data_IF_744932762161
#
_entry.id   IF_744932762161
#
_cell.length_a   1.000
_cell.length_b   1.000
_cell.length_c   1.000
_cell.angle_alpha   90.00
_cell.angle_beta   90.00
_cell.angle_gamma   90.00
#
_symmetry.space_group_name_H-M   'P 1'
#
loop_
_entity.id
_entity.type
_entity.pdbx_description
1 polymer ?
#
# COMPACT_ATOMS: atom_id res chain seq x y z
N UNK A 1 48.96 -35.51 9.18
CA UNK A 1 48.07 -35.70 8.28
C UNK A 1 46.69 -35.11 8.49
N UNK A 2 46.02 -34.98 7.60
CA UNK A 2 44.89 -33.92 7.54
C UNK A 2 43.81 -34.90 8.29
N UNK A 3 42.58 -34.26 9.16
CA UNK A 3 41.40 -34.50 9.24
C UNK A 3 40.77 -34.74 8.08
N UNK A 4 39.61 -35.54 8.32
CA UNK A 4 38.32 -34.68 8.27
C UNK A 4 37.16 -35.40 9.22
N UNK A 5 36.27 -33.72 9.77
CA UNK A 5 34.96 -34.08 10.27
C UNK A 5 34.18 -34.58 9.43
N UNK A 6 32.75 -35.33 9.81
CA UNK A 6 31.76 -35.57 9.34
C UNK A 6 30.98 -33.97 9.32
N UNK A 7 30.77 -33.75 8.13
CA UNK A 7 29.59 -32.60 7.76
C UNK A 7 28.10 -34.04 7.49
N UNK A 8 27.39 -33.25 8.04
CA UNK A 8 26.16 -33.93 7.87
C UNK A 8 25.02 -33.87 9.10
N UNK A 9 23.98 -32.60 8.98
CA UNK A 9 22.99 -33.16 9.50
C UNK A 9 22.01 -31.50 9.57
N UNK A 10 22.99 -30.63 10.05
CA UNK A 10 22.21 -29.16 9.98
C UNK A 10 21.53 -28.27 9.18
N UNK A 11 21.22 -28.74 8.05
CA UNK A 11 20.53 -27.93 6.71
C UNK A 11 19.21 -28.65 7.01
N UNK A 12 18.36 -28.45 8.09
CA UNK A 12 17.33 -28.76 8.04
C UNK A 12 16.71 -28.10 8.87
N UNK A 13 16.70 -26.89 9.04
CA UNK A 13 16.17 -25.57 9.29
C UNK A 13 16.14 -24.21 8.98
N UNK A 14 15.69 -24.27 7.51
CA UNK A 14 15.82 -22.83 7.16
C UNK A 14 14.12 -22.02 7.50
N UNK A 15 14.48 -20.98 8.24
CA UNK A 15 13.36 -20.44 9.21
C UNK A 15 12.13 -20.44 7.68
N UNK A 16 10.83 -20.61 7.63
CA UNK A 16 9.83 -20.31 6.42
C UNK A 16 9.59 -18.66 6.33
N UNK A 17 10.22 -18.17 5.58
CA UNK A 17 10.79 -17.11 4.63
C UNK A 17 10.00 -16.60 3.75
N UNK A 18 8.78 -17.30 3.23
CA UNK A 18 7.49 -16.68 2.43
C UNK A 18 6.36 -16.00 2.53
N UNK A 19 5.83 -15.28 4.10
CA UNK A 19 4.96 -15.28 4.18
C UNK A 19 4.65 -13.41 4.02
N UNK A 20 6.08 -12.93 4.60
CA UNK A 20 6.15 -11.22 4.26
C UNK A 20 6.20 -10.80 2.76
N UNK A 21 6.60 -11.74 1.99
CA UNK A 21 7.03 -10.89 0.77
C UNK A 21 5.64 -10.89 -0.21
N UNK A 22 4.88 -11.99 0.15
CA UNK A 22 3.00 -12.02 -0.70
C UNK A 22 1.99 -10.72 -0.06
N UNK A 23 2.21 -10.75 1.43
CA UNK A 23 1.45 -9.90 1.34
C UNK A 23 1.55 -8.64 1.15
N UNK A 24 3.09 -7.70 1.38
CA UNK A 24 3.54 -6.90 0.75
C UNK A 24 3.32 -6.60 -0.78
N UNK A 25 3.61 -7.81 -1.60
CA UNK A 25 3.42 -7.91 -3.21
C UNK A 25 1.75 -7.40 -3.29
N UNK A 26 0.88 -8.04 -2.65
CA UNK A 26 -0.53 -8.07 -2.72
C UNK A 26 -1.06 -6.73 -2.28
N UNK A 27 -0.61 -5.96 -1.28
CA UNK A 27 -0.93 -4.31 -1.10
C UNK A 27 -0.45 -3.66 -2.02
N UNK A 28 0.66 -3.80 -2.62
CA UNK A 28 0.97 -2.96 -3.77
C UNK A 28 0.22 -2.91 -4.88
N UNK A 29 -0.13 -4.65 -5.38
CA UNK A 29 -0.77 -4.34 -6.68
C UNK A 29 -2.63 -3.86 -6.13
N UNK A 30 -3.03 -3.84 -4.94
CA UNK A 30 -3.92 -3.35 -5.02
C UNK A 30 -4.16 -1.68 -5.16
N UNK A 31 -3.14 -1.48 -4.73
CA UNK A 31 -2.74 0.17 -4.31
C UNK A 31 -2.48 0.79 -6.02
N UNK A 32 -1.73 -0.34 -6.43
CA UNK A 32 -1.75 0.20 -8.16
C UNK A 32 -3.35 0.24 -8.95
N UNK A 33 -4.28 -0.83 -8.46
CA UNK A 33 -5.47 -1.17 -9.29
C UNK A 33 -6.20 -0.07 -9.11
N UNK A 34 -5.85 0.58 -7.62
CA UNK A 34 -6.89 1.61 -6.82
C UNK A 34 -6.39 2.74 -7.54
N UNK A 35 -5.05 3.19 -7.65
CA UNK A 35 -4.69 4.27 -8.81
C UNK A 35 -5.34 4.40 -10.09
N UNK A 36 -4.82 2.99 -10.51
CA UNK A 36 -5.45 2.86 -12.01
C UNK A 36 -6.78 3.54 -12.03
N UNK A 37 -7.74 2.88 -11.39
CA UNK A 37 -8.98 2.85 -11.42
C UNK A 37 -9.35 4.52 -10.81
N UNK A 38 -9.06 5.13 -10.03
CA UNK A 38 -9.54 6.35 -9.42
C UNK A 38 -8.65 7.50 -10.56
N UNK A 39 -7.73 7.38 -11.37
CA UNK A 39 -7.31 8.33 -12.24
C UNK A 39 -8.36 8.08 -13.39
N UNK A 40 -8.58 6.57 -13.88
CA UNK A 40 -10.02 6.31 -14.85
C UNK A 40 -10.75 7.26 -14.27
N UNK A 41 -11.47 7.14 -13.28
CA UNK A 41 -12.71 8.09 -12.88
C UNK A 41 -12.50 10.04 -13.18
N UNK A 42 -11.41 9.79 -12.79
CA UNK A 42 -11.40 11.38 -12.49
C UNK A 42 -10.95 11.73 -14.05
N UNK A 43 -10.55 11.14 -15.31
CA UNK A 43 -10.35 11.38 -16.62
C UNK A 43 -10.81 10.92 -17.48
N UNK A 44 -11.81 9.78 -17.27
CA UNK A 44 -12.26 9.31 -18.32
C UNK A 44 -13.94 9.17 -17.85
N UNK A 45 -14.74 8.62 -16.59
CA UNK A 45 -15.80 8.45 -16.60
C UNK A 45 -16.98 9.41 -16.95
N UNK A 46 -16.13 10.57 -17.33
CA UNK A 46 -17.29 12.37 -17.82
C UNK A 46 -17.76 11.20 -19.29
N UNK A 47 -16.33 10.39 -19.82
CA UNK A 47 -17.13 10.31 -21.52
C UNK A 47 -17.68 8.75 -21.76
N UNK A 48 -17.92 7.76 -20.37
CA UNK A 48 -18.50 7.19 -20.59
C UNK A 48 -19.08 6.29 -19.32
N UNK A 49 -20.34 6.82 -19.04
CA UNK A 49 -21.14 6.61 -17.91
C UNK A 49 -21.10 5.43 -16.98
N UNK A 50 -21.20 4.10 -18.03
CA UNK A 50 -21.84 3.08 -17.71
C UNK A 50 -20.31 1.97 -17.70
N UNK A 51 -19.35 2.76 -17.81
CA UNK A 51 -17.88 2.21 -17.70
C UNK A 51 -17.72 3.42 -16.47
N UNK A 52 -17.69 4.21 -16.04
CA UNK A 52 -17.51 4.88 -15.03
C UNK A 52 -18.28 4.38 -13.75
N UNK A 53 -19.23 4.03 -14.01
CA UNK A 53 -20.26 3.52 -12.86
C UNK A 53 -19.86 2.13 -12.13
N UNK A 54 -19.32 1.07 -13.24
CA UNK A 54 -18.49 -0.03 -12.70
C UNK A 54 -16.98 0.15 -12.46
N UNK A 55 -16.32 0.98 -13.30
CA UNK A 55 -14.99 1.06 -12.35
C UNK A 55 -14.93 1.82 -11.07
N UNK A 56 -16.29 3.00 -10.85
CA UNK A 56 -16.41 3.10 -9.35
C UNK A 56 -16.71 2.13 -8.17
N UNK A 57 -17.74 1.18 -8.83
CA UNK A 57 -17.62 -0.32 -7.77
C UNK A 57 -16.83 -1.20 -7.82
N UNK A 58 -16.34 -0.92 -8.69
CA UNK A 58 -14.62 -1.86 -8.82
C UNK A 58 -13.60 -1.33 -7.31
N UNK A 59 -13.59 -0.23 -7.72
CA UNK A 59 -12.89 0.63 -7.03
C UNK A 59 -13.10 0.82 -5.13
N UNK A 60 -14.22 0.98 -5.59
CA UNK A 60 -15.15 1.04 -4.19
C UNK A 60 -14.49 -0.40 -3.28
N UNK A 61 -15.05 -2.27 -4.06
CA UNK A 61 -14.48 -3.23 -3.51
C UNK A 61 -12.68 -3.17 -3.11
N UNK A 62 -12.01 -2.70 -4.30
CA UNK A 62 -10.58 -2.70 -3.81
C UNK A 62 -10.37 -2.21 -2.69
N UNK A 63 -11.02 -0.87 -3.12
CA UNK A 63 -10.62 0.35 -1.84
C UNK A 63 -10.73 -0.73 -0.08
N UNK A 64 -12.52 -1.01 -0.30
CA UNK A 64 -12.31 -1.90 1.30
C UNK A 64 -11.01 -3.00 1.61
N UNK A 65 -11.08 -3.55 0.47
CA UNK A 65 -10.13 -4.93 0.39
C UNK A 65 -8.73 -4.44 0.91
N UNK A 66 -8.37 -3.34 0.21
CA UNK A 66 -7.38 -2.71 0.92
C UNK A 66 -7.29 -2.18 2.11
N UNK A 67 -7.89 -1.40 2.46
CA UNK A 67 -8.22 -1.10 4.04
C UNK A 67 -7.97 -2.24 5.11
N UNK A 68 -8.61 -3.17 4.80
CA UNK A 68 -8.47 -4.23 5.52
C UNK A 68 -7.32 -5.08 5.79
N UNK A 69 -6.76 -5.28 4.61
CA UNK A 69 -5.53 -5.20 4.91
C UNK A 69 -4.42 -4.99 5.30
N UNK A 70 -4.24 -3.72 4.69
CA UNK A 70 -3.32 -2.55 4.70
C UNK A 70 -3.60 -2.40 6.57
N UNK A 71 -5.14 -2.39 7.73
CA UNK A 71 -4.78 -2.07 8.86
C UNK A 71 -4.56 -3.65 9.29
N UNK A 72 -4.46 -4.24 9.00
CA UNK A 72 -3.65 -5.85 9.42
C UNK A 72 -2.36 -5.51 9.32
N UNK A 73 -1.85 -5.39 8.38
CA UNK A 73 -0.19 -5.06 7.65
C UNK A 73 0.39 -4.37 9.18
N UNK A 74 -0.54 -3.03 8.71
CA UNK A 74 -0.07 -1.92 9.79
C UNK A 74 0.28 -2.32 11.23
N UNK A 75 -1.16 -2.61 11.94
CA UNK A 75 -0.41 -3.43 13.12
C UNK A 75 0.44 -4.28 13.41
N UNK A 76 0.65 -4.89 12.70
CA UNK A 76 2.27 -5.52 12.62
C UNK A 76 3.20 -5.25 12.40
N UNK A 77 2.98 -4.55 11.22
CA UNK A 77 4.63 -3.82 10.61
C UNK A 77 5.06 -2.70 12.13
N UNK A 78 4.40 -2.07 12.66
CA UNK A 78 4.23 -1.03 13.19
C UNK A 78 4.90 -1.47 14.69
N UNK A 79 4.23 -2.46 15.33
CA UNK A 79 4.65 -3.52 16.09
C UNK A 79 5.93 -3.81 16.35
N UNK A 80 6.51 -4.66 15.14
CA UNK A 80 7.89 -5.32 14.77
C UNK A 80 8.79 -4.79 14.18
N UNK A 81 8.42 -3.68 13.39
CA UNK A 81 9.76 -3.21 12.66
C UNK A 81 9.93 -1.29 13.12
N UNK A 82 8.70 -0.89 12.85
CA UNK A 82 9.18 0.70 13.12
C UNK A 82 9.50 1.34 14.46
N UNK A 83 9.40 0.93 15.89
CA UNK A 83 9.71 1.07 17.15
C UNK A 83 11.47 0.60 17.10
N UNK A 84 12.07 -0.25 16.08
CA UNK A 84 13.24 -0.83 16.47
C UNK A 84 14.03 -0.13 15.54
N UNK A 85 14.33 0.44 14.51
CA UNK A 85 14.69 0.82 13.08
C UNK A 85 16.33 1.71 13.88
N UNK A 86 17.09 0.78 13.64
CA UNK A 86 17.94 2.02 13.84
C UNK A 86 18.30 3.01 12.76
N UNK A 87 17.78 2.80 11.22
CA UNK A 87 18.38 4.24 10.77
C UNK A 87 16.93 4.69 10.49
N UNK A 88 17.09 6.05 10.82
CA UNK A 88 16.51 7.45 10.82
C UNK A 88 15.70 7.60 9.43
N UNK A 89 16.51 8.26 8.73
CA UNK A 89 16.14 8.48 7.22
C UNK A 89 14.84 7.19 6.75
N UNK A 90 15.07 5.59 6.89
CA UNK A 90 14.01 4.50 6.28
C UNK A 90 12.72 4.84 7.23
N UNK A 91 13.50 5.03 8.87
CA UNK A 91 11.90 5.21 9.44
C UNK A 91 10.82 6.25 9.26
N UNK A 92 11.58 7.13 8.94
CA UNK A 92 10.76 8.88 8.65
C UNK A 92 10.12 9.06 7.45
N UNK A 93 10.79 8.26 6.63
CA UNK A 93 10.06 7.73 5.12
C UNK A 93 9.17 7.02 5.47
N UNK A 94 9.48 5.79 6.06
CA UNK A 94 7.98 4.81 6.39
C UNK A 94 7.10 5.68 7.25
N UNK A 95 7.23 6.30 8.57
CA UNK A 95 6.37 7.09 9.03
C UNK A 95 5.40 7.81 7.99
N UNK A 96 6.15 8.92 7.54
CA UNK A 96 5.66 9.92 6.08
C UNK A 96 4.38 8.67 5.09
N UNK A 97 5.10 8.28 4.43
CA UNK A 97 3.72 6.78 3.70
C UNK A 97 3.00 6.55 4.62
N UNK A 98 3.15 5.76 5.53
CA UNK A 98 1.69 5.85 6.62
C UNK A 98 1.16 6.60 7.08
N UNK A 99 1.51 8.02 7.03
CA UNK A 99 0.58 9.10 7.35
C UNK A 99 -0.96 9.76 6.05
N UNK A 100 0.26 9.41 5.11
CA UNK A 100 -0.65 9.46 3.80
C UNK A 100 -1.23 8.37 3.49
N UNK A 101 -1.19 6.94 3.60
CA UNK A 101 -2.26 6.18 3.61
C UNK A 101 -2.94 5.98 4.67
N UNK A 102 -3.18 6.73 5.52
CA UNK A 102 -4.22 7.02 6.45
C UNK A 102 -5.13 8.27 6.10
N UNK A 103 -4.65 9.01 5.35
CA UNK A 103 -4.89 10.42 5.05
C UNK A 103 -6.11 9.95 4.34
N UNK A 104 -5.60 9.00 2.85
CA UNK A 104 -5.98 8.54 1.88
C UNK A 104 -7.22 7.82 2.11
N UNK A 105 -6.99 6.83 3.08
CA UNK A 105 -8.07 5.51 3.68
C UNK A 105 -9.07 6.47 4.03
N UNK A 106 -8.88 7.67 4.88
CA UNK A 106 -9.86 8.60 5.63
C UNK A 106 -10.84 9.35 4.67
N UNK A 107 -9.99 9.79 3.60
CA UNK A 107 -10.56 10.61 2.49
C UNK A 107 -11.37 10.03 1.15
N UNK A 108 -10.84 8.71 1.30
CA UNK A 108 -11.81 7.42 0.08
C UNK A 108 -13.35 7.29 1.22
N UNK A 109 -12.86 6.84 2.46
CA UNK A 109 -13.87 6.43 3.71
C UNK A 109 -15.22 7.66 3.15
N UNK A 110 -14.74 8.51 3.82
CA UNK A 110 -15.49 9.91 4.04
C UNK A 110 -16.64 10.14 2.56
N UNK A 111 -15.94 10.10 1.23
CA UNK A 111 -16.61 10.04 -0.08
C UNK A 111 -17.21 8.96 0.10
N UNK A 112 -17.52 7.57 0.33
CA UNK A 112 -18.60 6.29 0.81
C UNK A 112 -19.41 6.63 1.63
N UNK A 113 -19.27 7.90 2.34
CA UNK A 113 -20.28 7.93 3.38
C UNK A 113 -22.07 8.35 2.57
N UNK A 114 -21.84 9.40 2.32
CA UNK A 114 -23.37 9.59 1.48
C UNK A 114 -23.98 8.18 0.79
N UNK A 115 -22.94 7.60 0.06
CA UNK A 115 -23.61 6.27 -0.29
C UNK A 115 -23.65 5.20 0.42
N UNK A 116 -22.92 4.96 1.49
CA UNK A 116 -23.24 4.20 2.80
C UNK A 116 -25.05 4.82 3.29
N UNK A 117 -25.21 5.94 3.97
CA UNK A 117 -26.08 6.50 4.42
C UNK A 117 -27.26 6.34 3.56
N UNK A 118 -27.46 6.31 2.08
CA UNK A 118 -28.62 6.36 1.38
C UNK A 118 -28.79 4.69 1.42
N UNK A 119 -27.75 3.82 1.20
CA UNK A 119 -28.17 2.52 1.77
C UNK A 119 -28.95 2.24 2.63
N UNK A 120 -28.95 2.88 3.59
CA UNK A 120 -28.98 2.45 5.52
C UNK A 120 -30.75 3.43 5.32
N UNK A 121 -31.08 3.83 4.41
CA UNK A 121 -32.18 5.08 3.74
C UNK A 121 -32.25 5.88 4.53
N UNK A 122 -31.04 6.78 4.62
CA UNK A 122 -31.16 8.32 4.96
C UNK A 122 -30.42 9.05 3.62
N UNK A 123 -31.40 10.07 3.38
CA UNK A 123 -30.70 10.77 2.21
C UNK A 123 -29.84 11.68 3.06
N UNK A 124 -28.77 12.02 2.38
CA UNK A 124 -28.19 12.83 2.80
C UNK A 124 -26.52 13.12 1.98
N UNK A 125 -26.21 14.60 1.63
CA UNK A 125 -25.05 14.46 0.83
C UNK A 125 -24.50 15.64 0.86
N UNK A 126 -22.87 15.21 0.67
CA UNK A 126 -21.90 16.36 1.18
C UNK A 126 -22.27 17.75 -0.31
N UNK A 127 -21.82 18.75 0.59
CA UNK A 127 -22.03 19.88 -0.67
C UNK A 127 -20.79 19.91 -1.70
N UNK A 128 -21.19 20.56 -3.01
CA UNK A 128 -20.65 20.49 -3.76
C UNK A 128 -19.02 20.66 -3.59
N UNK A 129 -18.56 22.02 -2.58
CA UNK A 129 -17.26 22.38 -2.17
C UNK A 129 -16.84 21.58 -1.81
N UNK A 130 -17.49 20.43 -0.81
CA UNK A 130 -16.74 19.77 0.15
C UNK A 130 -16.57 18.65 -0.41
N UNK A 131 -17.20 17.90 -1.85
CA UNK A 131 -17.13 16.98 -2.45
C UNK A 131 -16.06 16.92 -3.23
N UNK A 132 -15.81 18.42 -4.17
CA UNK A 132 -14.81 19.11 -4.75
C UNK A 132 -13.11 18.79 -3.72
N UNK A 133 -13.26 18.97 -2.44
CA UNK A 133 -12.01 19.34 -1.57
C UNK A 133 -11.47 17.86 -1.72
N UNK A 134 -12.89 16.55 -0.88
CA UNK A 134 -12.48 15.62 -0.82
C UNK A 134 -11.58 14.97 -1.76
N UNK A 135 -12.03 15.03 -3.73
CA UNK A 135 -12.00 14.75 -4.23
C UNK A 135 -10.54 15.29 -4.62
N UNK A 136 -9.87 16.58 -4.50
CA UNK A 136 -8.63 16.66 -4.74
C UNK A 136 -7.86 16.24 -4.07
N UNK A 137 -8.11 16.70 -2.43
CA UNK A 137 -7.22 15.99 -1.32
C UNK A 137 -7.42 14.08 -1.39
N UNK A 138 -7.79 13.54 -1.94
CA UNK A 138 -8.05 11.69 -2.05
C UNK A 138 -6.92 11.59 -3.34
N UNK A 139 -6.99 12.91 -4.45
CA UNK A 139 -6.73 12.48 -5.73
C UNK A 139 -4.60 12.81 -5.28
N UNK A 140 -4.72 14.04 -4.54
CA UNK A 140 -3.32 14.40 -4.32
C UNK A 140 -2.49 13.41 -3.68
N UNK A 141 -3.31 13.14 -2.28
CA UNK A 141 -2.54 12.48 -1.71
C UNK A 141 -2.41 10.34 -2.12
N UNK A 142 -3.17 10.34 -3.05
CA UNK A 142 -3.00 8.71 -3.46
C UNK A 142 -1.49 9.17 -4.64
N UNK A 143 -1.15 10.33 -5.22
CA UNK A 143 -0.30 10.93 -6.06
C UNK A 143 0.64 10.64 -5.33
N UNK A 144 0.53 11.44 -4.10
CA UNK A 144 1.84 11.96 -3.00
C UNK A 144 2.81 10.07 -2.31
N UNK A 145 1.50 9.36 -1.88
CA UNK A 145 1.71 8.07 -1.55
C UNK A 145 2.12 7.05 -2.86
N UNK A 146 2.17 7.27 -3.92
CA UNK A 146 2.31 6.44 -4.96
C UNK A 146 3.89 6.80 -5.34
N UNK A 147 4.33 8.18 -5.39
CA UNK A 147 5.63 8.37 -5.17
C UNK A 147 6.50 8.07 -4.06
N UNK A 148 6.11 8.15 -3.12
CA UNK A 148 6.49 8.04 -1.73
C UNK A 148 7.08 6.47 -1.77
N UNK A 149 5.97 5.46 -2.24
CA UNK A 149 5.83 3.93 -2.67
C UNK A 149 6.86 3.37 -3.81
N UNK A 150 7.54 4.23 -4.56
CA UNK A 150 8.47 4.12 -5.47
C UNK A 150 9.46 4.40 -5.29
N UNK A 151 9.80 5.57 -4.75
CA UNK A 151 10.63 5.62 -3.51
C UNK A 151 11.27 4.79 -2.64
N UNK A 152 10.28 4.13 -2.01
CA UNK A 152 10.43 3.15 -1.14
C UNK A 152 11.03 1.82 -1.12
N UNK A 153 10.79 1.61 -3.14
CA UNK A 153 10.95 0.49 -3.48
C UNK A 153 12.12 0.43 -3.81
N UNK A 154 12.40 1.70 -4.95
CA UNK A 154 14.04 1.80 -5.48
C UNK A 154 14.93 1.77 -4.15
N UNK A 155 14.77 2.38 -3.19
CA UNK A 155 15.79 2.32 -2.12
C UNK A 155 15.83 0.81 -1.35
N UNK A 156 14.96 0.49 -1.40
CA UNK A 156 15.22 -1.45 -1.28
C UNK A 156 16.30 -2.14 -2.31
N UNK A 157 15.21 -2.09 -3.45
CA UNK A 157 16.40 -2.79 -4.41
C UNK A 157 17.99 -1.91 -4.69
N UNK A 158 18.15 -0.96 -5.09
CA UNK A 158 19.41 -0.79 -4.56
C UNK A 158 20.79 -1.02 -3.62
N UNK A 159 19.88 -1.52 -2.05
CA UNK A 159 20.92 -1.80 -1.65
C UNK A 159 20.60 -3.73 -1.57
N UNK A 160 19.94 -4.18 -2.79
CA UNK A 160 20.03 -5.61 -2.86
C UNK A 160 21.06 -5.38 -3.68
N UNK A 161 21.56 -5.08 -4.78
CA UNK A 161 22.14 -4.76 -5.86
C UNK A 161 23.78 -4.92 -5.09
N UNK A 162 24.14 -3.99 -4.46
CA UNK A 162 25.21 -3.77 -3.59
C UNK A 162 25.64 -4.68 -2.49
N UNK A 163 24.88 -5.61 -2.23
CA UNK A 163 24.89 -6.60 -1.24
C UNK A 163 25.16 -8.40 -2.15
N UNK A 164 24.65 -8.10 -3.16
CA UNK A 164 24.92 -9.17 -4.14
C UNK A 164 26.51 -9.27 -5.02
N UNK A 165 27.06 -7.69 -5.01
CA UNK A 165 28.35 -7.01 -5.68
C UNK A 165 29.51 -7.89 -4.54
N UNK A 166 28.96 -7.61 -3.36
CA UNK A 166 30.37 -8.14 -2.07
C UNK A 166 30.02 -9.73 -1.98
N UNK A 167 29.26 -9.79 -2.40
CA UNK A 167 29.34 -11.65 -2.11
C UNK A 167 30.05 -12.35 -2.94
N UNK A 168 30.13 -11.75 -4.51
CA UNK A 168 30.86 -11.95 -5.53
C UNK A 168 32.08 -11.89 -6.08
N UNK A 169 32.86 -11.17 -4.65
CA UNK A 169 34.33 -10.65 -4.45
C UNK A 169 34.88 -10.87 -3.55
N UNK A 170 34.46 -12.15 -2.68
CA UNK A 170 35.01 -13.10 -1.62
C UNK A 170 34.90 -14.25 -2.11
#
# INVERSE_FOLDING_TARGET
MTAPLPLESTVRNAPAAPTKSRTSLLISLLFAGLMGSGLHLELLAGRNWNSGEIVLFVHLCLGLAFTVLLAFWIDRHVRSGLRSSQRPAFTWLSWLLLGKCVLLLLGGLLMTLPVALYLGGVIWFWSFETTDLLTFVHLWAACLASIGLLAHLLLRHWRHAHTTDKEAQA
#
